data_IF_635491077512
#
_entry.id   IF_635491077512
#
_cell.length_a   1.000
_cell.length_b   1.000
_cell.length_c   1.000
_cell.angle_alpha   90.00
_cell.angle_beta   90.00
_cell.angle_gamma   90.00
#
_symmetry.space_group_name_H-M   'P 1'
#
loop_
_entity.id
_entity.type
_entity.pdbx_description
1 polymer ?
#
# COMPACT_ATOMS: atom_id res chain seq x y z
N UNK A 1 12.81 13.04 2.27
CA UNK A 1 13.16 11.79 1.35
C UNK A 1 11.49 11.14 1.65
N UNK A 2 10.68 10.24 0.23
CA UNK A 2 9.78 10.11 -0.41
C UNK A 2 9.24 9.07 0.68
N UNK A 3 7.97 8.82 1.16
CA UNK A 3 7.44 8.23 1.84
C UNK A 3 7.53 7.13 1.44
N UNK A 4 7.47 5.74 2.11
CA UNK A 4 7.42 4.57 1.18
C UNK A 4 5.98 4.31 1.77
N UNK A 5 4.67 3.63 1.72
CA UNK A 5 3.45 2.49 2.23
C UNK A 5 3.64 1.28 1.49
N UNK A 6 3.82 0.54 2.42
CA UNK A 6 3.63 -0.54 1.81
C UNK A 6 2.02 -1.46 1.96
N UNK A 7 1.97 -1.89 0.96
CA UNK A 7 0.21 -2.74 0.47
C UNK A 7 0.97 -4.16 0.90
N UNK A 8 -0.16 -5.26 1.31
CA UNK A 8 -0.44 -6.34 1.31
C UNK A 8 -1.30 -6.98 1.62
N UNK A 9 -1.34 -8.55 1.37
CA UNK A 9 -2.52 -9.30 1.78
C UNK A 9 -3.23 -8.72 3.46
N UNK A 10 -4.39 -8.57 3.48
CA UNK A 10 -5.30 -7.86 4.29
C UNK A 10 -5.28 -6.49 4.62
N UNK A 11 -4.35 -5.43 3.91
CA UNK A 11 -4.36 -4.19 3.77
C UNK A 11 -5.46 -3.78 3.52
N UNK A 12 -6.13 -2.40 3.83
CA UNK A 12 -7.65 -2.28 3.55
C UNK A 12 -7.20 -0.52 2.60
N UNK A 13 -7.85 0.09 1.94
CA UNK A 13 -7.01 1.79 1.61
C UNK A 13 -7.50 2.56 3.40
N UNK A 14 -8.15 2.28 3.77
CA UNK A 14 -8.94 2.93 5.10
C UNK A 14 -7.58 2.13 6.18
N UNK A 15 -7.69 1.11 6.28
CA UNK A 15 -6.40 0.71 7.35
C UNK A 15 -4.58 1.18 6.97
N UNK A 16 -4.84 1.91 5.77
CA UNK A 16 -3.53 2.37 5.43
C UNK A 16 -3.19 3.63 5.86
N UNK A 17 -4.63 4.35 5.45
CA UNK A 17 -4.90 5.75 5.73
C UNK A 17 -4.46 6.02 7.07
N UNK A 18 -5.23 5.42 7.61
CA UNK A 18 -5.16 5.66 9.38
C UNK A 18 -4.06 5.09 9.69
N UNK A 19 -3.07 4.30 9.71
CA UNK A 19 -2.06 4.03 10.04
C UNK A 19 -0.69 4.99 9.66
N UNK A 20 -1.30 5.90 9.02
CA UNK A 20 -0.69 6.68 8.00
C UNK A 20 -1.21 8.59 8.53
N UNK A 21 -2.41 8.64 9.43
CA UNK A 21 -3.28 9.20 9.96
C UNK A 21 -2.71 10.41 9.88
N UNK A 22 -1.80 10.77 11.08
CA UNK A 22 -1.28 11.83 11.36
C UNK A 22 -0.34 12.72 10.55
N UNK A 23 -0.12 12.06 9.03
CA UNK A 23 0.70 12.27 8.05
C UNK A 23 -0.59 13.03 6.73
N UNK A 24 -1.25 11.66 6.51
CA UNK A 24 -2.60 12.19 5.55
C UNK A 24 -3.31 12.64 6.07
N UNK A 25 -3.15 13.38 7.33
CA UNK A 25 -4.06 14.75 7.81
C UNK A 25 -3.04 16.28 7.09
N UNK A 26 -2.32 15.79 7.17
CA UNK A 26 -1.99 17.28 6.37
C UNK A 26 -1.71 17.04 4.69
N UNK A 27 -2.44 16.68 3.91
CA UNK A 27 -2.26 16.35 2.40
C UNK A 27 -3.80 17.38 2.46
N UNK A 28 -3.87 18.04 1.39
CA UNK A 28 -5.21 18.68 1.11
C UNK A 28 -6.20 17.53 0.89
N UNK A 29 -7.60 17.91 0.03
CA UNK A 29 -8.44 17.11 -0.05
C UNK A 29 -8.35 16.44 -1.50
N UNK A 30 -7.58 16.84 -2.26
CA UNK A 30 -7.40 16.64 -3.22
C UNK A 30 -6.60 15.12 -3.66
N UNK A 31 -4.99 15.17 -3.14
CA UNK A 31 -4.14 14.85 -2.98
C UNK A 31 -4.49 13.45 -1.73
N UNK A 32 -5.71 13.77 -1.21
CA UNK A 32 -5.78 12.44 0.20
C UNK A 32 -6.68 11.53 -0.73
N UNK A 33 -7.80 12.06 -1.41
CA UNK A 33 -8.40 11.46 -2.11
C UNK A 33 -7.78 10.96 -3.87
N UNK A 34 -6.61 11.31 -4.32
CA UNK A 34 -5.83 10.26 -5.27
C UNK A 34 -5.00 9.23 -4.56
N UNK A 35 -4.76 9.80 -3.36
CA UNK A 35 -3.90 8.68 -2.71
C UNK A 35 -4.65 7.40 -2.16
N UNK A 36 -6.06 7.76 -1.74
CA UNK A 36 -6.78 6.63 -1.47
C UNK A 36 -7.19 5.79 -2.84
N UNK A 37 -7.58 6.43 -3.79
CA UNK A 37 -8.06 5.69 -5.17
C UNK A 37 -6.39 4.88 -5.34
N UNK A 38 -5.47 5.38 -5.51
CA UNK A 38 -3.96 4.67 -5.76
C UNK A 38 -3.78 3.66 -4.63
N UNK A 39 -4.11 3.37 -3.89
CA UNK A 39 -4.46 2.67 -2.69
C UNK A 39 -5.54 1.35 -2.75
N UNK A 40 -6.25 2.25 -3.23
CA UNK A 40 -7.76 1.16 -3.40
C UNK A 40 -7.75 0.17 -5.04
N UNK A 41 -6.60 1.15 -5.64
CA UNK A 41 -6.70 0.17 -6.81
C UNK A 41 -5.59 -1.04 -6.84
N UNK A 42 -4.72 -0.64 -5.97
CA UNK A 42 -3.04 -1.58 -5.56
C UNK A 42 -3.76 -2.82 -5.12
N UNK A 43 -4.42 -2.23 -3.66
CA UNK A 43 -5.37 -3.33 -3.31
C UNK A 43 -6.21 -4.13 -3.67
N UNK A 44 -7.01 -3.46 -4.23
CA UNK A 44 -8.09 -4.67 -5.31
C UNK A 44 -7.61 -5.17 -6.26
N UNK A 45 -6.35 -4.83 -6.87
CA UNK A 45 -6.31 -5.92 -8.03
C UNK A 45 -4.89 -7.02 -7.46
N UNK A 46 -4.47 -6.17 -6.37
CA UNK A 46 -3.79 -7.27 -5.70
C UNK A 46 -4.26 -8.13 -5.09
N UNK A 47 -5.29 -8.24 -4.75
CA UNK A 47 -6.12 -8.87 -4.02
C UNK A 47 -6.56 -10.27 -4.86
N UNK A 48 -7.27 -9.43 -5.75
CA UNK A 48 -7.98 -10.31 -7.09
C UNK A 48 -6.89 -11.40 -7.33
N UNK A 49 -5.87 -10.72 -7.93
CA UNK A 49 -4.66 -11.75 -7.88
C UNK A 49 -4.71 -12.54 -6.99
N UNK A 50 -4.32 -11.99 -5.91
CA UNK A 50 -3.57 -13.33 -4.48
C UNK A 50 -4.66 -14.41 -4.70
N UNK A 51 -6.35 -13.85 -4.41
CA UNK A 51 -7.45 -15.19 -4.58
C UNK A 51 -6.96 -15.73 -5.76
N UNK A 52 -7.13 -15.65 -6.69
CA UNK A 52 -6.39 -16.18 -7.90
C UNK A 52 -5.61 -16.97 -7.97
N UNK A 53 -4.25 -17.39 -6.88
CA UNK A 53 -3.45 -17.96 -6.46
C UNK A 53 -1.68 -16.91 -7.55
N UNK A 54 -2.02 -15.92 -7.84
CA UNK A 54 -0.87 -14.97 -8.92
C UNK A 54 -0.50 -14.43 -7.54
N UNK A 55 0.76 -14.13 -7.99
CA UNK A 55 2.04 -12.91 -7.02
C UNK A 55 1.32 -11.66 -7.83
N UNK A 56 1.19 -10.57 -6.59
CA UNK A 56 1.21 -9.09 -7.84
C UNK A 56 2.28 -8.46 -6.80
N UNK A 57 3.33 -7.81 -7.77
CA UNK A 57 4.48 -6.99 -7.04
C UNK A 57 4.27 -5.90 -7.90
N UNK A 58 3.79 -4.65 -7.50
CA UNK A 58 3.60 -3.31 -7.99
C UNK A 58 4.49 -2.12 -7.14
N UNK A 59 4.79 -1.15 -7.90
CA UNK A 59 5.85 -0.70 -6.72
C UNK A 59 5.49 1.21 -7.98
N UNK A 60 4.39 2.06 -7.35
CA UNK A 60 4.05 3.05 -7.87
C UNK A 60 4.32 4.21 -7.30
N UNK A 61 5.21 5.32 -7.98
CA UNK A 61 4.96 6.88 -7.28
C UNK A 61 3.99 7.51 -7.48
N UNK A 62 3.24 7.91 -6.02
CA UNK A 62 2.33 9.33 -6.35
C UNK A 62 2.94 10.47 -6.04
N UNK A 63 2.54 11.29 -6.93
CA UNK A 63 3.24 12.71 -6.95
C UNK A 63 1.79 13.53 -6.10
N UNK A 64 2.52 13.85 -4.81
CA UNK A 64 1.42 15.16 -4.32
C UNK A 64 1.87 16.33 -4.38
N UNK A 65 1.29 16.99 -4.16
CA UNK A 65 1.45 18.81 -4.27
C UNK A 65 2.59 19.14 -3.36
N UNK A 66 2.53 18.60 -2.68
CA UNK A 66 3.68 18.97 -1.11
C UNK A 66 4.52 17.71 -0.22
N UNK A 67 4.34 16.78 -1.54
CA UNK A 67 5.01 15.65 -1.00
C UNK A 67 5.31 14.24 -2.29
N UNK A 68 6.07 13.41 -1.86
CA UNK A 68 6.24 12.29 -3.36
C UNK A 68 5.85 10.68 -1.45
N UNK A 69 5.32 9.90 -2.64
CA UNK A 69 4.77 8.77 -1.73
C UNK A 69 5.12 7.64 -2.66
N UNK A 70 5.76 6.34 -2.30
CA UNK A 70 5.70 5.17 -2.97
C UNK A 70 5.13 4.35 -2.83
N UNK A 71 4.35 3.74 -3.24
CA UNK A 71 3.24 2.55 -2.81
C UNK A 71 4.12 1.41 -3.31
N UNK A 72 4.42 0.37 -2.17
CA UNK A 72 4.95 -0.66 -2.53
C UNK A 72 4.01 -1.79 -2.34
N UNK A 73 3.23 -2.33 -3.26
CA UNK A 73 2.06 -2.98 -3.47
C UNK A 73 2.77 -4.75 -3.56
N UNK A 74 2.30 -5.63 -2.37
CA UNK A 74 3.13 -6.89 -2.82
C UNK A 74 2.06 -7.71 -2.39
N UNK A 75 1.00 -8.86 -3.09
CA UNK A 75 0.24 -9.60 -2.36
C UNK A 75 0.19 -10.87 -3.18
N UNK A 76 -0.40 -11.80 -2.98
CA UNK A 76 0.01 -13.11 -3.02
C UNK A 76 0.76 -14.14 -2.55
N UNK A 77 1.19 -15.54 -3.23
CA UNK A 77 1.91 -16.24 -2.24
C UNK A 77 3.31 -15.20 -2.03
N UNK A 78 3.54 -15.02 -0.71
CA UNK A 78 4.31 -14.44 -0.05
C UNK A 78 5.44 -15.81 0.23
N UNK A 79 6.63 -15.91 -0.33
CA UNK A 79 7.30 -16.90 -0.58
C UNK A 79 7.61 -17.09 0.86
N UNK A 80 7.64 -18.42 1.53
CA UNK A 80 8.11 -18.62 2.88
C UNK A 80 9.23 -17.63 3.46
N UNK A 81 9.76 -17.39 3.22
CA UNK A 81 10.89 -16.17 3.59
C UNK A 81 9.94 -14.42 4.03
N UNK A 82 8.88 -14.28 3.27
CA UNK A 82 8.16 -13.15 3.72
C UNK A 82 7.34 -13.33 4.82
N UNK A 83 6.80 -14.32 5.14
CA UNK A 83 6.17 -15.08 6.26
C UNK A 83 7.02 -14.66 7.71
N UNK A 84 8.40 -15.41 6.94
CA UNK A 84 9.17 -15.34 7.90
C UNK A 84 9.57 -13.79 8.57
N UNK A 85 10.18 -12.90 7.85
CA UNK A 85 10.05 -11.64 7.89
C UNK A 85 9.46 -10.51 8.10
N UNK A 86 7.72 -11.33 8.44
CA UNK A 86 6.88 -10.17 9.36
C UNK A 86 6.82 -10.93 10.69
N UNK A 87 7.16 -12.35 10.66
CA UNK A 87 7.59 -12.40 12.30
C UNK A 87 8.72 -12.32 12.79
N UNK A 88 9.80 -11.84 12.61
CA UNK A 88 11.02 -11.35 12.72
C UNK A 88 11.18 -9.70 13.35
N UNK A 89 9.79 -9.03 12.69
CA UNK A 89 9.54 -7.71 12.79
C UNK A 89 8.72 -7.23 13.94
N UNK A 90 7.64 -8.29 13.68
CA UNK A 90 6.78 -8.30 15.63
C UNK A 90 7.53 -8.80 16.75
#
# INVERSE_FOLDING_TARGET
>A
MPKTIFLGNGSTADAVLDRHGRWASKLNEQDARRLRNDVTDLVTHGKLLSDHGASFKSKRTVELTDAQVVLDARFGAVNLWDRLLLKLRA
#
